data_IF_609679764078
#
_entry.id   IF_609679764078
#
_cell.length_a   1.000
_cell.length_b   1.000
_cell.length_c   1.000
_cell.angle_alpha   90.00
_cell.angle_beta   90.00
_cell.angle_gamma   90.00
#
_symmetry.space_group_name_H-M   'P 1'
#
loop_
_entity.id
_entity.type
_entity.pdbx_description
1 polymer ?
#
# COMPACT_ATOMS: atom_id res chain seq x y z
N UNK A 1 17.51 -8.53 -18.72
CA UNK A 1 17.67 -8.32 -16.71
C UNK A 1 17.24 -7.32 -16.69
N UNK A 2 16.11 -6.58 -15.91
CA UNK A 2 15.76 -5.33 -15.17
C UNK A 2 16.03 -5.51 -13.75
N UNK A 3 16.70 -4.45 -13.32
CA UNK A 3 17.66 -4.04 -11.88
C UNK A 3 16.57 -2.78 -11.29
N UNK A 4 16.19 -3.18 -10.07
CA UNK A 4 15.65 -1.97 -9.13
C UNK A 4 15.64 -2.19 -8.06
N UNK A 5 15.95 -1.57 -7.31
CA UNK A 5 15.65 -1.40 -5.46
C UNK A 5 14.18 -1.95 -5.27
N UNK A 6 13.98 -2.69 -4.21
CA UNK A 6 12.80 -3.06 -3.87
C UNK A 6 12.84 -3.67 -2.15
N UNK A 7 12.01 -3.04 -1.50
CA UNK A 7 12.21 -3.15 -0.11
C UNK A 7 13.95 -2.34 0.55
N UNK A 8 14.48 -1.65 -0.16
CA UNK A 8 15.66 -1.00 -0.05
C UNK A 8 16.70 -1.97 0.04
N UNK A 9 16.41 -3.10 -1.01
CA UNK A 9 17.39 -3.79 -1.70
C UNK A 9 17.76 -4.18 -3.18
N UNK A 10 18.96 -4.22 -3.46
CA UNK A 10 19.15 -4.10 -5.24
C UNK A 10 18.58 -5.25 -5.57
N UNK A 11 17.62 -5.62 -6.39
CA UNK A 11 17.19 -7.11 -7.18
C UNK A 11 17.29 -7.04 -8.37
N UNK A 12 17.08 -8.30 -9.01
CA UNK A 12 17.10 -8.31 -10.46
C UNK A 12 16.10 -8.80 -11.18
N UNK A 13 15.06 -9.03 -12.33
CA UNK A 13 14.12 -10.32 -12.34
C UNK A 13 15.14 -10.30 -14.35
N UNK A 14 14.70 -11.69 -14.69
CA UNK A 14 14.70 -12.08 -15.74
C UNK A 14 13.69 -12.38 -16.53
N UNK A 15 12.61 -12.29 -15.76
CA UNK A 15 11.18 -12.06 -16.83
C UNK A 15 11.34 -11.00 -17.71
N UNK A 16 10.33 -11.63 -18.94
CA UNK A 16 10.20 -10.72 -19.92
C UNK A 16 9.59 -9.09 -19.10
N UNK A 17 9.87 -8.05 -20.31
CA UNK A 17 10.00 -6.99 -19.14
C UNK A 17 8.74 -6.56 -19.74
N UNK A 18 8.05 -6.78 -20.67
CA UNK A 18 5.93 -6.73 -20.85
C UNK A 18 5.75 -7.27 -19.24
N UNK A 19 5.97 -7.52 -18.63
CA UNK A 19 5.63 -9.07 -17.47
C UNK A 19 5.20 -7.75 -16.47
N UNK A 20 3.77 -8.04 -16.22
CA UNK A 20 3.35 -7.18 -15.41
C UNK A 20 4.31 -7.17 -13.79
N UNK A 21 4.12 -6.09 -13.39
CA UNK A 21 5.30 -6.18 -12.03
C UNK A 21 4.72 -7.28 -11.01
N UNK A 22 3.35 -6.96 -11.04
CA UNK A 22 2.52 -7.69 -9.88
C UNK A 22 3.00 -9.12 -9.47
N UNK A 23 3.33 -9.66 -11.29
CA UNK A 23 3.34 -11.48 -10.83
C UNK A 23 5.15 -11.77 -10.35
N UNK A 24 6.08 -10.46 -11.18
CA UNK A 24 7.70 -10.91 -10.54
C UNK A 24 7.30 -10.59 -9.48
N UNK A 25 6.56 -9.69 -8.94
CA UNK A 25 6.55 -9.23 -7.06
C UNK A 25 6.23 -11.04 -6.10
N UNK A 26 5.09 -11.39 -6.86
CA UNK A 26 4.40 -12.86 -6.21
C UNK A 26 5.00 -14.09 -6.50
N UNK A 27 5.29 -14.31 -7.89
CA UNK A 27 5.90 -15.27 -8.39
C UNK A 27 7.33 -15.55 -8.51
N UNK A 28 7.77 -14.59 -8.77
CA UNK A 28 9.71 -14.64 -8.84
C UNK A 28 10.17 -14.12 -7.32
N UNK A 29 9.75 -13.48 -6.66
CA UNK A 29 10.48 -12.84 -5.48
C UNK A 29 9.57 -13.07 -4.53
N UNK A 30 8.66 -13.95 -4.31
CA UNK A 30 7.98 -14.46 -3.16
C UNK A 30 6.96 -13.66 -2.59
N UNK A 31 6.85 -12.46 -2.79
CA UNK A 31 5.76 -11.31 -2.11
C UNK A 31 4.89 -11.05 -2.44
N UNK A 32 4.12 -12.10 -1.60
CA UNK A 32 2.18 -12.51 -1.44
C UNK A 32 1.46 -11.62 -1.20
N UNK A 33 2.06 -10.45 -0.26
CA UNK A 33 0.94 -9.13 0.31
C UNK A 33 0.36 -8.34 -0.53
N UNK A 34 1.29 -8.10 -1.80
CA UNK A 34 0.76 -7.43 -2.83
C UNK A 34 -0.36 -8.32 -4.01
N UNK A 35 -1.36 -7.89 -3.71
CA UNK A 35 -2.83 -8.68 -4.29
C UNK A 35 -3.17 -8.48 -6.12
N UNK A 36 -3.51 -9.49 -6.33
CA UNK A 36 -4.20 -9.62 -7.83
C UNK A 36 -5.98 -8.87 -7.26
N UNK A 37 -6.34 -8.13 -7.85
CA UNK A 37 -7.95 -8.25 -7.90
C UNK A 37 -8.37 -8.16 -9.45
N UNK A 38 -8.58 -6.85 -9.58
CA UNK A 38 -9.16 -6.51 -11.10
C UNK A 38 -8.39 -6.38 -12.62
N UNK A 39 -7.10 -6.28 -12.37
CA UNK A 39 -5.99 -6.82 -13.54
C UNK A 39 -6.10 -5.20 -13.71
N UNK A 40 -6.70 -4.36 -13.72
CA UNK A 40 -7.26 -3.27 -14.68
C UNK A 40 -6.80 -1.85 -14.06
N UNK A 41 -6.30 -1.25 -12.84
CA UNK A 41 -5.72 -0.81 -11.91
C UNK A 41 -6.92 -0.02 -11.36
N UNK A 42 -8.04 -0.90 -11.26
CA UNK A 42 -9.61 -0.04 -10.31
C UNK A 42 -9.63 -0.09 -8.93
N UNK A 43 -9.00 -1.11 -8.59
CA UNK A 43 -9.87 -2.24 -6.94
C UNK A 43 -8.59 -1.90 -6.06
N UNK A 44 -7.14 -1.18 -6.59
CA UNK A 44 -6.12 -0.90 -5.57
C UNK A 44 -5.53 -1.98 -4.38
N UNK A 45 -6.06 -3.41 -4.86
CA UNK A 45 -5.36 -4.97 -4.17
C UNK A 45 -4.07 -4.65 -4.52
N UNK A 46 -3.53 -3.90 -5.74
CA UNK A 46 -2.02 -4.43 -5.91
C UNK A 46 -1.65 -3.55 -5.79
N UNK A 47 -1.48 -2.22 -4.62
CA UNK A 47 -0.76 -0.91 -4.81
C UNK A 47 0.17 -0.99 -3.91
N UNK A 48 1.71 -0.69 -4.37
CA UNK A 48 2.44 -0.50 -3.95
C UNK A 48 3.31 1.21 -4.34
N UNK A 49 4.25 0.76 -3.62
CA UNK A 49 5.29 2.69 -3.85
C UNK A 49 6.13 2.28 -4.75
N UNK A 50 6.19 3.48 -5.90
CA UNK A 50 6.89 3.68 -6.77
C UNK A 50 7.99 4.97 -6.42
N UNK A 51 9.39 4.85 -5.48
CA UNK A 51 9.87 6.77 -5.05
C UNK A 51 8.77 7.16 -4.29
N UNK A 52 8.54 6.38 -3.36
CA UNK A 52 7.62 7.01 -2.56
C UNK A 52 6.08 7.04 -3.06
N UNK A 53 5.83 6.92 -4.12
CA UNK A 53 4.30 7.64 -4.67
C UNK A 53 3.09 6.36 -4.97
N UNK A 54 2.00 6.18 -4.85
CA UNK A 54 1.30 4.96 -4.82
C UNK A 54 1.00 5.11 -6.02
N UNK A 55 1.54 3.25 -6.86
CA UNK A 55 1.03 2.48 -7.95
C UNK A 55 0.40 1.68 -8.26
N UNK A 56 -0.47 1.30 -9.03
CA UNK A 56 -1.05 -0.11 -9.42
C UNK A 56 0.21 -1.51 -9.90
N UNK A 57 0.63 -2.25 -9.46
CA UNK A 57 1.09 -3.11 -9.84
C UNK A 57 0.57 -4.14 -10.83
N UNK A 58 -0.22 -4.39 -11.18
CA UNK A 58 -1.19 -5.12 -11.83
C UNK A 58 -0.90 -4.70 -12.99
N UNK A 59 -0.68 -3.68 -14.03
CA UNK A 59 -0.88 -3.02 -15.09
C UNK A 59 0.92 -2.42 -15.40
N UNK A 60 1.61 -2.07 -14.53
CA UNK A 60 3.00 -1.65 -14.41
C UNK A 60 4.03 -2.39 -14.96
N UNK A 61 4.59 -2.52 -16.20
CA UNK A 61 5.50 -3.20 -17.18
C UNK A 61 6.43 -3.48 -16.08
N UNK A 62 7.48 -4.68 -16.12
CA UNK A 62 8.88 -4.75 -15.60
C UNK A 62 9.21 -3.86 -15.91
N UNK A 63 9.73 -2.97 -17.15
CA UNK A 63 10.41 -2.13 -17.49
C UNK A 63 10.06 -0.63 -16.95
N UNK A 64 9.00 -0.42 -16.03
CA UNK A 64 8.55 0.62 -15.86
C UNK A 64 9.48 1.03 -14.36
N UNK A 65 10.20 0.14 -13.59
CA UNK A 65 10.50 0.18 -12.53
C UNK A 65 12.32 -0.11 -12.84
N UNK A 66 12.83 -0.07 -13.87
CA UNK A 66 14.19 -0.25 -13.88
C UNK A 66 14.89 0.98 -13.38
N UNK A 67 16.15 0.82 -11.88
CA UNK A 67 16.62 1.75 -11.69
C UNK A 67 15.63 2.85 -10.84
N UNK A 68 14.58 2.14 -10.61
CA UNK A 68 13.62 2.64 -9.77
C UNK A 68 13.52 1.90 -7.98
N UNK A 69 13.19 2.64 -7.30
CA UNK A 69 12.80 2.63 -5.55
C UNK A 69 11.43 1.74 -5.92
N UNK A 70 10.99 1.06 -5.40
CA UNK A 70 9.99 0.08 -4.71
C UNK A 70 9.79 -0.47 -3.46
N UNK A 71 8.63 -0.05 -2.77
CA UNK A 71 8.40 -0.44 -1.35
C UNK A 71 6.64 -1.20 -1.71
N UNK A 72 6.71 -2.23 -1.36
CA UNK A 72 5.74 -3.49 -0.83
C UNK A 72 5.00 -3.16 0.60
N UNK A 73 4.18 -3.89 0.69
CA UNK A 73 3.88 -3.80 2.20
C UNK A 73 4.69 -4.63 3.05
N UNK A 74 5.37 -5.64 3.00
CA UNK A 74 6.25 -6.30 3.26
C UNK A 74 7.73 -5.54 3.66
N UNK A 75 8.17 -4.19 3.08
CA UNK A 75 8.99 -3.30 3.39
C UNK A 75 8.66 -2.01 3.92
N UNK A 76 7.32 -1.47 3.79
CA UNK A 76 6.69 -0.68 4.35
C UNK A 76 7.19 -0.31 5.50
N UNK A 77 8.25 0.65 6.50
CA UNK A 77 9.11 0.92 7.58
C UNK A 77 8.92 1.93 7.70
N UNK A 78 8.11 2.90 7.04
CA UNK A 78 7.70 4.34 7.79
C UNK A 78 7.15 4.54 9.00
N UNK A 79 7.19 5.55 9.55
CA UNK A 79 6.43 6.17 11.14
C UNK A 79 5.08 5.50 10.05
N UNK A 80 4.79 6.54 9.26
CA UNK A 80 3.14 6.44 8.98
C UNK A 80 2.57 4.75 8.97
N UNK A 81 3.50 3.95 8.26
CA UNK A 81 3.14 2.44 7.99
C UNK A 81 3.23 1.90 9.63
N UNK A 82 4.32 1.84 10.35
CA UNK A 82 4.16 1.54 11.35
C UNK A 82 2.36 1.70 11.99
N UNK A 83 2.51 3.15 12.43
CA UNK A 83 1.47 3.71 12.83
C UNK A 83 -0.03 2.99 12.56
N UNK A 84 -0.05 3.23 11.20
CA UNK A 84 -1.33 2.75 10.39
C UNK A 84 -1.47 0.92 10.63
N UNK A 85 -0.54 0.29 10.50
CA UNK A 85 -0.42 -1.43 11.02
C UNK A 85 -0.99 -1.77 11.96
N UNK A 86 -0.28 -0.77 13.47
CA UNK A 86 -1.22 -0.74 14.30
C UNK A 86 -2.39 -0.17 14.97
N UNK A 87 -2.78 0.80 14.00
CA UNK A 87 -4.00 1.50 14.20
C UNK A 87 -5.37 0.20 13.47
N UNK A 88 -4.59 -0.58 11.93
CA UNK A 88 -5.41 -1.20 11.63
C UNK A 88 -5.76 -2.74 12.84
N UNK A 89 -4.90 -3.39 13.46
CA UNK A 89 -4.45 -3.98 14.13
C UNK A 89 -6.31 -3.95 15.73
N UNK A 90 -5.36 -2.11 15.77
CA UNK A 90 -6.69 -2.08 17.34
C UNK A 90 -7.98 -1.83 17.20
N UNK A 91 -8.33 -1.09 15.73
CA UNK A 91 -9.28 -1.35 15.06
C UNK A 91 -10.43 -2.64 14.40
N UNK A 92 -9.14 -3.47 14.62
CA UNK A 92 -10.01 -4.95 14.00
C UNK A 92 -10.22 -4.86 12.54
N UNK A 93 -9.93 -3.85 11.48
CA UNK A 93 -10.26 -3.37 10.57
C UNK A 93 -10.41 -4.52 9.58
N UNK A 94 -9.82 -5.76 9.18
CA UNK A 94 -9.84 -6.55 8.41
C UNK A 94 -11.05 -7.82 8.48
N UNK A 95 -11.88 -7.77 7.23
CA UNK A 95 -13.00 -9.22 7.41
C UNK A 95 -11.84 -10.39 6.64
N UNK A 96 -12.32 -10.17 5.13
CA UNK A 96 -11.08 -11.30 4.79
C UNK A 96 -9.96 -11.00 4.79
N UNK A 97 -9.51 -9.44 4.29
CA UNK A 97 -8.34 -9.38 4.92
C UNK A 97 -7.39 -9.18 3.25
N UNK A 98 -8.05 -9.18 2.31
CA UNK A 98 -7.67 -9.96 0.98
C UNK A 98 -7.22 -7.86 0.46
N UNK A 99 -8.13 -7.04 0.32
CA UNK A 99 -7.50 -5.83 0.04
C UNK A 99 -6.52 -4.95 1.30
N UNK A 100 -6.45 -5.60 1.99
CA UNK A 100 -5.73 -4.43 3.25
C UNK A 100 -4.59 -4.15 3.43
N UNK A 101 -3.93 -5.14 2.62
CA UNK A 101 -2.44 -4.51 2.21
C UNK A 101 -2.59 -2.87 1.14
N UNK A 102 -2.90 -3.28 0.00
CA UNK A 102 -3.43 -2.09 -0.77
C UNK A 102 -3.99 -0.89 0.10
N UNK A 103 -4.99 -0.96 0.87
CA UNK A 103 -5.41 -0.07 1.77
C UNK A 103 -4.07 0.60 2.42
N UNK A 104 -3.27 -0.22 3.24
CA UNK A 104 -2.11 0.32 4.37
C UNK A 104 -1.29 1.17 3.41
N UNK A 105 -1.03 0.55 2.12
CA UNK A 105 -0.04 1.12 1.02
C UNK A 105 -0.29 2.06 0.33
N UNK A 106 -1.83 2.98 0.15
CA UNK A 106 -2.34 3.83 0.08
C UNK A 106 -2.51 4.85 0.91
N UNK A 107 -2.88 4.39 2.32
CA UNK A 107 -3.15 5.71 3.59
C UNK A 107 -2.19 5.71 3.52
N UNK A 108 -0.83 5.07 3.92
CA UNK A 108 0.47 5.43 4.45
C UNK A 108 1.22 6.61 3.53
N UNK A 109 0.94 6.73 1.66
CA UNK A 109 0.90 7.81 1.07
C UNK A 109 0.40 9.52 1.86
N UNK A 110 -0.94 9.32 2.07
CA UNK A 110 -1.74 10.20 2.45
C UNK A 110 -1.41 10.94 4.01
N UNK A 111 -0.81 9.68 4.83
CA UNK A 111 -0.37 10.38 6.11
C UNK A 111 1.22 10.67 6.04
N UNK A 112 2.16 10.56 5.18
CA UNK A 112 3.55 11.22 4.48
C UNK A 112 3.35 12.27 4.25
N UNK A 113 2.36 12.35 3.47
CA UNK A 113 1.97 13.94 2.97
C UNK A 113 1.47 15.12 3.97
N UNK A 114 0.36 14.74 4.29
CA UNK A 114 -0.28 15.00 5.58
C UNK A 114 -0.20 14.38 6.67
N UNK A 115 0.25 14.62 7.56
CA UNK A 115 -0.15 13.83 9.28
C UNK A 115 -1.32 13.64 9.62
N UNK A 116 -2.13 15.28 9.41
CA UNK A 116 -3.53 15.43 9.65
C UNK A 116 -4.61 15.69 9.04
N UNK A 117 -5.12 14.49 8.10
CA UNK A 117 -5.88 14.59 6.77
C UNK A 117 -7.44 14.93 7.88
N UNK A 118 -7.86 16.01 6.87
CA UNK A 118 -9.60 16.02 7.39
C UNK A 118 -10.36 14.57 6.64
N UNK A 119 -11.39 14.58 7.32
CA UNK A 119 -12.48 13.38 6.52
C UNK A 119 -12.95 13.51 5.28
N UNK A 120 -12.57 14.45 4.34
CA UNK A 120 -12.82 14.73 3.20
C UNK A 120 -11.42 14.16 2.35
N UNK A 121 -10.43 14.53 2.72
CA UNK A 121 -8.84 14.34 2.39
C UNK A 121 -8.79 13.13 2.82
N UNK A 122 -9.05 12.13 3.31
CA UNK A 122 -8.99 10.91 3.64
C UNK A 122 -9.99 10.24 2.19
N UNK A 123 -11.20 10.13 2.25
CA UNK A 123 -12.57 9.78 1.35
C UNK A 123 -11.64 10.09 0.18
N UNK A 124 -11.15 11.24 -1.00
CA UNK A 124 -10.69 11.30 -1.48
C UNK A 124 -9.69 10.74 -2.17
N UNK A 125 -8.58 10.71 -0.63
CA UNK A 125 -7.49 10.03 -1.30
C UNK A 125 -7.51 8.01 -1.08
N UNK A 126 -8.38 7.83 -0.94
CA UNK A 126 -8.46 6.41 -0.74
C UNK A 126 -9.73 6.35 -1.89
N UNK A 127 -10.46 6.71 -2.27
CA UNK A 127 -11.63 6.74 -3.61
C UNK A 127 -10.43 5.57 -4.31
N UNK A 128 -11.57 4.54 -5.42
CA UNK A 128 -10.41 3.37 -6.25
C UNK A 128 -9.85 2.80 -5.18
N UNK A 129 -10.23 2.05 -3.62
CA UNK A 129 -9.43 1.65 -3.22
C UNK A 129 -10.73 0.48 -2.20
N UNK A 130 -11.51 -0.28 -3.41
CA UNK A 130 -12.34 -1.42 -2.98
C UNK A 130 -12.15 -2.44 -2.02
N UNK A 131 -12.84 -2.10 -1.02
CA UNK A 131 -13.42 -2.95 -0.27
C UNK A 131 -14.55 -4.18 -0.42
N UNK A 132 -14.75 -5.45 -0.62
CA UNK A 132 -15.77 -6.40 -0.69
C UNK A 132 -17.04 -6.78 0.42
N UNK A 133 -15.83 -6.54 1.45
CA UNK A 133 -16.67 -6.98 2.55
C UNK A 133 -17.28 -5.03 3.69
N UNK A 134 -16.98 -4.52 2.44
CA UNK A 134 -17.48 -2.72 3.19
C UNK A 134 -16.83 -2.34 4.40
N UNK A 135 -15.73 -2.82 4.98
CA UNK A 135 -14.73 -2.32 5.89
C UNK A 135 -14.58 -0.86 6.02
N UNK A 136 -14.97 0.22 5.09
CA UNK A 136 -14.56 1.12 4.95
C UNK A 136 -14.78 2.35 6.11
N UNK A 137 -15.94 2.06 7.17
CA UNK A 137 -16.00 2.63 8.22
C UNK A 137 -14.61 2.60 8.95
N UNK A 138 -14.31 1.24 9.28
CA UNK A 138 -13.44 1.07 10.29
C UNK A 138 -11.57 1.59 9.52
N UNK A 139 -11.57 1.45 8.28
CA UNK A 139 -10.80 1.54 7.23
C UNK A 139 -10.03 3.21 7.64
N UNK A 140 -11.60 4.31 7.73
CA UNK A 140 -11.52 5.52 7.87
C UNK A 140 -11.00 6.04 9.32
N UNK A 141 -11.47 4.78 10.41
CA UNK A 141 -11.39 4.98 11.68
C UNK A 141 -9.92 4.62 11.79
N UNK A 142 -9.14 4.13 11.75
CA UNK A 142 -7.75 3.25 11.37
C UNK A 142 -7.09 4.31 10.99
N UNK A 143 -7.34 4.96 10.14
CA UNK A 143 -6.32 6.44 9.25
C UNK A 143 -6.43 7.22 10.67
N UNK A 144 -7.64 7.75 10.98
CA UNK A 144 -7.79 9.00 12.44
C UNK A 144 -6.74 8.12 13.29
N UNK A 145 -7.18 7.10 13.88
CA UNK A 145 -6.19 6.84 14.94
C UNK A 145 -4.82 6.75 14.65
N UNK A 146 -4.09 6.44 13.15
CA UNK A 146 -3.04 6.36 13.23
C UNK A 146 -2.53 7.57 12.96
N UNK A 147 -3.28 8.69 12.38
CA UNK A 147 -2.36 10.41 11.97
C UNK A 147 -2.42 11.07 13.54
N UNK A 148 -3.34 10.73 14.59
CA UNK A 148 -3.12 11.10 15.79
C UNK A 148 -2.21 10.26 16.59
N UNK A 149 -1.99 9.03 16.24
CA UNK A 149 -0.73 8.57 16.97
C UNK A 149 0.64 9.36 16.52
N UNK A 150 0.52 9.52 14.97
CA UNK A 150 2.12 10.13 14.89
C UNK A 150 1.87 11.76 14.93
N UNK A 151 0.94 12.37 15.70
CA UNK A 151 1.12 13.63 16.17
C UNK A 151 1.27 13.45 17.37
N UNK A 152 1.67 12.63 18.11
CA UNK A 152 1.64 12.41 19.58
C UNK A 152 0.33 12.75 20.66
N UNK A 153 -0.80 12.68 19.85
CA UNK A 153 -2.10 13.12 21.01
C UNK A 153 -2.43 11.69 20.97
N UNK A 154 -1.88 11.40 22.28
CA UNK A 154 -2.28 9.66 23.18
C UNK A 154 -3.79 9.58 23.20
N UNK A 155 -4.84 8.97 23.00
CA UNK A 155 -5.94 8.71 23.02
C UNK A 155 -6.81 9.06 24.53
N UNK A 156 -6.54 9.87 24.62
CA UNK A 156 -7.51 10.52 26.01
C UNK A 156 -8.92 9.24 26.63
N UNK A 157 -8.47 8.89 27.41
CA UNK A 157 -9.28 7.03 27.84
C UNK A 157 -10.82 8.10 28.22
#
# INVERSE_FOLDING_TARGET
>A
MVRFTLNGQSVSSNSPVDTPLLWVLREELKLTGTKFGCGIAQCGACTIHLDGSAARACVMPLTAVENRSETTIEGLATPAGAALVSAWEAEQVPQCGYCQSGQIMQAATLLEKNAQPSESDIVSHMDGHLCRCMAYPRIKKAIFAASRAMSGEMLGE
#
